data_IF_586007455226
#
_entry.id   IF_586007455226
#
_cell.length_a   1.000
_cell.length_b   1.000
_cell.length_c   1.000
_cell.angle_alpha   90.00
_cell.angle_beta   90.00
_cell.angle_gamma   90.00
#
_symmetry.space_group_name_H-M   'P 1'
#
loop_
_entity.id
_entity.type
_entity.pdbx_description
1 polymer ?
#
# COMPACT_ATOMS: atom_id res chain seq x y z
N UNK A 1 -31.04 22.99 8.71
CA UNK A 1 -29.99 22.59 9.55
C UNK A 1 -28.79 21.82 8.94
N UNK A 2 -28.96 21.45 7.72
CA UNK A 2 -27.78 20.69 6.96
C UNK A 2 -26.76 21.61 6.57
N UNK A 3 -26.59 22.71 6.74
CA UNK A 3 -25.27 23.77 6.91
C UNK A 3 -24.24 23.58 7.50
N UNK A 4 -24.55 22.97 8.71
CA UNK A 4 -23.85 23.05 9.58
C UNK A 4 -22.79 22.04 10.02
N UNK A 5 -23.03 20.82 9.23
CA UNK A 5 -22.03 19.81 9.40
C UNK A 5 -21.21 19.79 8.41
N UNK A 6 -21.22 20.23 7.24
CA UNK A 6 -20.80 20.21 5.80
C UNK A 6 -19.91 21.73 6.25
N UNK A 7 -20.48 22.88 6.50
CA UNK A 7 -19.13 23.77 7.42
C UNK A 7 -18.22 23.25 8.33
N UNK A 8 -19.07 22.26 9.20
CA UNK A 8 -17.69 21.65 10.06
C UNK A 8 -16.75 20.92 9.64
N UNK A 9 -17.29 19.83 8.47
CA UNK A 9 -16.19 18.90 7.66
C UNK A 9 -15.53 20.02 6.54
N UNK A 10 -15.74 20.56 6.32
CA UNK A 10 -14.96 21.75 5.07
C UNK A 10 -14.11 22.42 6.05
N UNK A 11 -14.15 23.09 7.19
CA UNK A 11 -13.13 23.03 8.03
C UNK A 11 -12.26 22.38 8.36
N UNK A 12 -12.42 21.39 8.78
CA UNK A 12 -11.89 19.77 9.53
C UNK A 12 -10.67 19.86 8.23
N UNK A 13 -11.21 19.77 6.38
CA UNK A 13 -10.54 19.63 6.09
C UNK A 13 -9.52 20.59 5.30
N UNK A 14 -9.94 21.62 5.69
CA UNK A 14 -8.74 22.87 5.58
C UNK A 14 -7.54 22.90 6.48
N UNK A 15 -7.97 22.43 7.72
CA UNK A 15 -7.09 22.30 8.95
C UNK A 15 -5.79 21.18 8.52
N UNK A 16 -6.33 19.77 7.98
CA UNK A 16 -5.34 18.85 7.82
C UNK A 16 -4.86 19.69 6.81
N UNK A 17 -5.20 20.10 5.90
CA UNK A 17 -4.58 20.51 4.52
C UNK A 17 -3.40 21.94 4.77
N UNK A 18 -3.96 22.32 5.66
CA UNK A 18 -3.02 23.37 6.22
C UNK A 18 -1.64 22.94 6.88
N UNK A 19 -2.02 21.73 7.85
CA UNK A 19 -0.95 21.22 8.93
C UNK A 19 0.13 20.33 7.76
N UNK A 20 -0.16 19.82 6.79
CA UNK A 20 0.28 19.46 5.63
C UNK A 20 1.20 20.19 4.87
N UNK A 21 0.70 21.40 4.69
CA UNK A 21 1.93 22.44 3.68
C UNK A 21 2.75 22.85 4.56
N UNK A 22 2.48 22.89 5.51
CA UNK A 22 3.50 23.74 6.49
C UNK A 22 4.48 22.84 7.50
N UNK A 23 3.96 21.28 7.38
CA UNK A 23 4.53 20.62 8.66
C UNK A 23 4.05 20.49 10.11
N UNK A 24 4.57 22.12 10.53
CA UNK A 24 3.59 22.12 11.84
C UNK A 24 3.07 23.10 11.85
N UNK A 25 2.39 23.06 12.71
CA UNK A 25 1.31 24.41 13.07
C UNK A 25 0.74 24.71 14.31
N UNK A 26 0.12 26.17 14.85
CA UNK A 26 -0.24 26.01 16.30
C UNK A 26 -1.75 26.41 16.26
N UNK A 27 -2.26 26.25 17.37
CA UNK A 27 -3.44 26.80 17.12
C UNK A 27 -4.06 27.75 17.23
N UNK A 28 -3.30 29.09 17.37
CA UNK A 28 -3.35 30.40 17.09
C UNK A 28 -3.27 30.03 15.97
N UNK A 29 -2.54 30.15 15.03
CA UNK A 29 -1.86 29.91 13.71
C UNK A 29 -3.34 29.80 12.87
N UNK A 30 -3.65 28.53 13.25
CA UNK A 30 -4.79 28.10 12.63
C UNK A 30 -6.49 28.80 12.85
N UNK A 31 -6.46 29.52 14.00
CA UNK A 31 -7.46 29.55 14.31
C UNK A 31 -7.51 31.53 13.31
N UNK A 32 -6.48 32.15 13.24
CA UNK A 32 -6.27 33.16 12.50
C UNK A 32 -6.37 33.19 11.26
N UNK A 33 -5.70 31.55 10.56
CA UNK A 33 -6.06 31.82 8.89
C UNK A 33 -7.59 31.01 8.40
N UNK A 34 -7.97 30.17 9.30
CA UNK A 34 -9.40 30.13 9.21
C UNK A 34 -10.41 31.27 9.98
N UNK A 35 -10.34 32.50 10.51
CA UNK A 35 -11.34 33.34 10.72
C UNK A 35 -11.90 32.93 11.96
N UNK A 36 -11.80 31.86 12.93
CA UNK A 36 -12.23 31.11 13.64
C UNK A 36 -11.68 31.23 15.32
N UNK A 37 -12.30 31.15 16.29
CA UNK A 37 -11.70 30.85 17.77
C UNK A 37 -10.61 29.90 17.79
N UNK A 38 -9.71 30.18 18.77
CA UNK A 38 -9.02 29.10 19.08
C UNK A 38 -9.71 27.99 19.84
N UNK A 39 -11.03 27.97 20.83
CA UNK A 39 -11.98 26.87 21.01
C UNK A 39 -12.25 26.14 20.23
N UNK A 40 -13.07 26.90 18.86
CA UNK A 40 -13.11 25.80 17.71
C UNK A 40 -12.16 25.13 16.87
N UNK A 41 -10.93 25.32 16.77
CA UNK A 41 -9.78 24.74 16.17
C UNK A 41 -9.50 23.60 17.75
N UNK A 42 -9.68 24.24 18.67
CA UNK A 42 -9.52 22.53 19.93
C UNK A 42 -10.21 21.74 19.46
N UNK A 43 -11.63 22.01 19.98
CA UNK A 43 -12.58 20.90 19.20
C UNK A 43 -12.48 19.97 18.31
N UNK A 44 -11.89 21.47 16.56
CA UNK A 44 -11.90 20.22 15.71
C UNK A 44 -10.81 19.27 16.08
N UNK A 45 -9.64 19.79 16.47
CA UNK A 45 -8.10 18.99 16.44
C UNK A 45 -8.68 18.10 17.39
N UNK A 46 -9.05 18.16 18.65
CA UNK A 46 -9.43 16.77 19.70
C UNK A 46 -10.38 15.88 18.28
N UNK A 47 -11.10 16.02 17.87
CA UNK A 47 -11.56 14.95 16.72
C UNK A 47 -11.01 14.66 15.89
N UNK A 48 -10.26 15.40 14.90
CA UNK A 48 -9.03 14.55 14.19
C UNK A 48 -8.15 14.37 14.58
N UNK A 49 -7.42 14.41 16.06
CA UNK A 49 -6.32 14.01 16.84
C UNK A 49 -6.87 12.42 17.22
N UNK A 50 -8.53 11.99 17.24
CA UNK A 50 -8.84 10.86 17.82
C UNK A 50 -9.37 10.42 16.92
N UNK A 51 -9.34 10.47 15.61
CA UNK A 51 -9.32 9.93 13.83
C UNK A 51 -8.20 9.26 13.79
N UNK A 52 -6.80 10.10 14.43
CA UNK A 52 -5.64 9.74 13.78
C UNK A 52 -5.52 10.61 12.24
N UNK A 53 -5.42 11.91 12.54
CA UNK A 53 -5.48 12.31 11.09
C UNK A 53 -4.49 13.60 11.65
N UNK A 54 -4.29 14.20 12.45
CA UNK A 54 -3.29 14.86 13.25
C UNK A 54 -2.78 14.78 14.19
N UNK A 55 -1.25 14.88 14.74
CA UNK A 55 -0.64 14.70 15.83
C UNK A 55 -1.22 15.85 16.84
N UNK A 56 -1.54 16.08 17.84
CA UNK A 56 -1.52 17.44 18.52
C UNK A 56 -0.85 17.41 20.26
N UNK A 57 0.18 18.22 19.83
CA UNK A 57 0.27 18.18 21.63
C UNK A 57 0.67 19.70 21.83
N UNK A 58 0.60 19.58 23.18
CA UNK A 58 0.86 21.25 23.87
C UNK A 58 0.49 22.45 23.07
N UNK A 59 -0.55 22.14 22.13
CA UNK A 59 -0.92 23.49 21.59
C UNK A 59 -0.03 23.57 19.98
N UNK A 60 0.85 22.54 19.65
CA UNK A 60 1.61 22.12 18.45
C UNK A 60 0.62 21.13 17.46
N UNK A 61 0.48 21.21 16.36
CA UNK A 61 -0.33 20.15 15.29
C UNK A 61 0.65 20.14 14.23
N UNK A 62 0.72 19.10 14.47
CA UNK A 62 1.62 18.27 13.33
C UNK A 62 1.17 17.04 12.35
N UNK A 63 1.76 17.45 11.34
CA UNK A 63 1.13 16.56 10.30
C UNK A 63 1.52 15.13 10.41
N UNK A 64 0.66 13.92 10.24
CA UNK A 64 1.08 12.44 10.50
C UNK A 64 1.91 12.23 9.15
N UNK A 65 3.04 12.71 9.43
CA UNK A 65 3.94 12.22 7.92
C UNK A 65 3.51 10.95 7.29
N UNK A 66 2.82 11.47 5.77
CA UNK A 66 2.75 10.53 4.48
C UNK A 66 1.09 10.30 4.18
N UNK A 67 0.15 11.11 4.56
CA UNK A 67 -1.45 11.40 4.51
C UNK A 67 -2.02 12.71 3.87
N UNK A 68 -1.74 13.32 3.37
CA UNK A 68 -2.68 14.41 2.65
C UNK A 68 -3.09 13.66 1.58
N UNK A 69 -4.31 13.97 1.09
CA UNK A 69 -5.49 13.72 0.22
C UNK A 69 -4.55 14.28 -1.24
N UNK A 70 -4.03 15.17 -1.15
CA UNK A 70 -3.32 15.38 -2.38
C UNK A 70 -2.02 14.04 -2.96
N UNK A 71 -0.77 14.04 -2.21
CA UNK A 71 -0.44 12.61 -1.92
C UNK A 71 -1.07 11.58 -2.23
N UNK A 72 -2.32 11.02 -1.48
CA UNK A 72 -2.78 10.11 -1.66
C UNK A 72 -3.23 9.69 -3.16
N UNK A 73 -3.44 10.84 -3.62
CA UNK A 73 -4.12 11.00 -4.87
C UNK A 73 -2.80 10.86 -6.00
N UNK A 74 -2.02 11.03 -5.58
CA UNK A 74 -0.47 11.24 -6.27
C UNK A 74 0.26 9.31 -6.37
N UNK A 75 0.29 9.06 -4.93
CA UNK A 75 0.64 7.35 -4.72
C UNK A 75 -0.46 6.65 -5.27
N UNK A 76 -1.53 6.57 -5.78
CA UNK A 76 -2.97 5.84 -6.79
C UNK A 76 -2.60 6.27 -8.01
N UNK A 77 -2.27 7.02 -8.35
CA UNK A 77 -2.05 7.44 -10.13
C UNK A 77 -0.74 6.52 -10.36
N UNK A 78 0.22 6.67 -9.11
CA UNK A 78 1.67 6.22 -10.01
C UNK A 78 1.73 4.34 -9.43
N UNK A 79 1.07 4.23 -8.50
CA UNK A 79 0.20 2.56 -8.05
C UNK A 79 -0.40 2.18 -9.62
N UNK A 80 -1.22 3.05 -9.93
CA UNK A 80 -1.63 2.46 -11.17
C UNK A 80 -0.70 2.25 -12.72
N UNK A 81 0.03 2.88 -12.56
CA UNK A 81 1.31 3.67 -13.85
C UNK A 81 2.31 1.88 -13.38
N UNK A 82 2.16 1.34 -12.56
CA UNK A 82 3.61 0.88 -12.40
C UNK A 82 2.20 -0.53 -12.39
N UNK A 83 1.01 -0.61 -11.96
CA UNK A 83 0.95 -2.07 -12.40
C UNK A 83 0.54 -2.31 -13.65
N UNK A 84 -0.17 -0.97 -14.68
CA UNK A 84 -0.10 -1.30 -15.50
C UNK A 84 0.82 -1.93 -17.10
N UNK A 85 2.47 -1.16 -16.05
CA UNK A 85 3.05 -1.63 -16.98
C UNK A 85 4.08 -3.19 -16.50
N UNK A 86 3.87 -4.02 -15.84
CA UNK A 86 3.93 -5.13 -15.09
C UNK A 86 3.41 -6.29 -16.69
N UNK A 87 2.62 -6.45 -17.01
CA UNK A 87 2.00 -7.12 -17.89
C UNK A 87 3.39 -7.40 -19.29
N UNK A 88 3.73 -5.75 -19.64
CA UNK A 88 4.67 -6.09 -20.71
C UNK A 88 5.99 -6.41 -20.55
N UNK A 89 6.62 -6.94 -19.47
CA UNK A 89 7.35 -7.76 -18.50
C UNK A 89 7.28 -9.34 -18.32
N UNK A 90 6.00 -9.33 -18.35
CA UNK A 90 5.68 -11.08 -18.03
C UNK A 90 5.57 -11.94 -19.53
N UNK A 91 6.05 -13.12 -19.83
CA UNK A 91 6.02 -14.07 -20.60
C UNK A 91 4.20 -14.51 -20.16
N UNK A 92 3.23 -14.98 -21.64
CA UNK A 92 2.48 -15.78 -21.61
C UNK A 92 2.73 -16.96 -21.09
N UNK A 93 1.54 -17.57 -20.17
CA UNK A 93 1.73 -18.92 -19.62
C UNK A 93 2.20 -18.83 -18.50
N UNK A 94 3.46 -17.38 -18.18
CA UNK A 94 3.90 -17.87 -16.90
C UNK A 94 3.71 -17.90 -15.71
N UNK A 95 3.89 -18.98 -14.82
CA UNK A 95 3.75 -19.19 -13.24
C UNK A 95 4.33 -17.88 -12.41
N UNK A 96 3.30 -17.06 -11.56
CA UNK A 96 3.67 -16.07 -11.30
C UNK A 96 3.56 -16.42 -9.44
N UNK A 97 4.44 -15.98 -8.85
CA UNK A 97 4.19 -15.79 -7.41
C UNK A 97 3.47 -14.07 -7.11
N UNK A 98 2.96 -14.52 -6.15
CA UNK A 98 2.54 -12.66 -5.63
C UNK A 98 1.53 -12.74 -4.11
N UNK A 99 2.70 -11.74 -3.26
CA UNK A 99 2.45 -11.31 -1.93
C UNK A 99 1.26 -10.69 -1.81
N UNK A 100 0.90 -10.83 -0.26
CA UNK A 100 -0.45 -9.75 -0.26
C UNK A 100 -0.54 -8.32 -0.14
N UNK A 101 -0.30 -8.10 -1.10
CA UNK A 101 -0.31 -6.45 -1.54
C UNK A 101 -1.33 -6.02 -2.50
N UNK A 102 -1.64 -4.70 -2.32
CA UNK A 102 -2.70 -4.05 -2.58
C UNK A 102 -1.91 -3.69 -4.05
N UNK A 103 -1.34 -3.22 -4.58
CA UNK A 103 -0.22 -2.82 -5.48
C UNK A 103 -0.05 -4.32 -6.19
N UNK A 104 0.26 -5.13 -5.91
CA UNK A 104 -0.06 -6.59 -6.53
C UNK A 104 -1.40 -7.15 -7.24
N UNK A 105 -2.83 -6.32 -6.38
CA UNK A 105 -3.99 -7.30 -6.55
C UNK A 105 -4.56 -6.05 -7.85
N UNK A 106 -3.78 -5.12 -8.03
CA UNK A 106 -3.95 -4.21 -9.63
C UNK A 106 -3.19 -4.68 -10.44
N UNK A 107 -1.92 -5.43 -10.29
CA UNK A 107 -1.06 -6.01 -11.15
C UNK A 107 -1.97 -7.06 -11.89
N UNK A 108 -2.29 -7.95 -10.81
CA UNK A 108 -3.62 -9.08 -11.06
C UNK A 108 -4.83 -8.66 -12.03
N UNK A 109 -5.69 -7.65 -11.75
CA UNK A 109 -6.12 -6.86 -12.59
C UNK A 109 -5.63 -6.49 -14.15
N UNK A 110 -4.66 -5.94 -13.97
CA UNK A 110 -3.95 -5.72 -15.55
C UNK A 110 -3.16 -7.01 -16.15
N UNK A 111 -2.60 -7.91 -15.43
CA UNK A 111 -2.88 -9.15 -16.11
C UNK A 111 -4.15 -10.20 -17.06
N UNK A 112 -5.30 -9.57 -16.38
CA UNK A 112 -6.47 -10.03 -17.36
C UNK A 112 -6.07 -10.00 -18.84
N UNK A 113 -5.47 -9.33 -18.91
CA UNK A 113 -4.67 -9.26 -20.86
C UNK A 113 -4.19 -10.33 -21.60
N UNK A 114 -3.70 -10.80 -20.51
CA UNK A 114 -2.44 -12.05 -20.92
C UNK A 114 -3.35 -13.71 -20.21
N UNK A 115 -2.61 -14.86 -20.74
CA UNK A 115 -3.32 -15.91 -19.90
C UNK A 115 -1.36 -15.75 -18.75
N UNK A 116 -2.24 -16.60 -17.87
CA UNK A 116 -1.16 -16.50 -16.59
C UNK A 116 -1.29 -17.30 -15.68
N UNK A 117 -0.37 -17.78 -14.89
CA UNK A 117 -0.76 -19.03 -13.47
C UNK A 117 -0.40 -18.00 -12.02
N UNK A 118 -1.55 -17.54 -11.31
CA UNK A 118 -0.81 -16.98 -10.06
C UNK A 118 -1.18 -17.07 -9.08
N UNK A 119 0.07 -17.47 -8.52
CA UNK A 119 -0.26 -18.37 -6.93
C UNK A 119 -0.09 -17.35 -5.50
N UNK A 120 -1.07 -16.66 -4.65
CA UNK A 120 -1.12 -15.87 -3.86
C UNK A 120 -1.87 -16.36 -2.56
N UNK A 121 -1.02 -15.68 -1.31
CA UNK A 121 -1.00 -15.44 -0.82
C UNK A 121 -2.66 -14.54 -0.18
N UNK A 122 -3.39 -13.90 -1.03
CA UNK A 122 -3.97 -13.13 -1.08
C UNK A 122 -5.60 -13.65 -1.38
N UNK A 123 -6.10 -14.25 -0.47
CA UNK A 123 -7.84 -14.32 -0.65
C UNK A 123 -8.73 -13.38 -1.67
N UNK A 124 -8.21 -11.84 -1.96
CA UNK A 124 -8.98 -11.27 -2.24
C UNK A 124 -8.50 -10.94 -3.87
N UNK A 125 -7.33 -11.84 -4.19
CA UNK A 125 -7.13 -12.11 -5.66
C UNK A 125 -8.42 -12.93 -6.66
N UNK A 126 -9.25 -13.68 -5.72
CA UNK A 126 -10.23 -14.29 -6.16
C UNK A 126 -11.43 -13.14 -6.57
N UNK A 127 -11.62 -12.25 -6.51
CA UNK A 127 -12.46 -11.10 -7.15
C UNK A 127 -11.70 -10.44 -8.79
N UNK A 128 -10.62 -10.73 -8.69
CA UNK A 128 -9.87 -9.63 -9.67
C UNK A 128 -10.40 -10.31 -11.16
N UNK A 129 -10.02 -9.01 -12.18
CA UNK A 129 -10.16 -10.01 -13.40
C UNK A 129 -9.13 -10.34 -13.79
N UNK A 130 -9.86 -11.63 -15.13
CA UNK A 130 -8.80 -11.91 -15.36
C UNK A 130 -9.22 -13.10 -17.11
N UNK A 131 -7.84 -13.07 -17.40
CA UNK A 131 -8.15 -13.84 -18.76
C UNK A 131 -8.39 -14.94 -18.49
N UNK A 132 -9.68 -15.53 -19.55
CA UNK A 132 -9.94 -16.97 -19.46
C UNK A 132 -9.45 -17.91 -19.40
N UNK A 133 -8.13 -18.04 -19.91
CA UNK A 133 -7.24 -19.12 -19.57
C UNK A 133 -6.43 -18.25 -17.91
N UNK A 134 -6.54 -17.72 -17.57
CA UNK A 134 -5.72 -17.74 -16.59
C UNK A 134 -6.25 -18.16 -14.94
N UNK A 135 -5.42 -18.70 -14.35
CA UNK A 135 -5.06 -20.15 -13.51
C UNK A 135 -5.01 -18.75 -12.04
N UNK A 136 -5.65 -19.02 -10.75
CA UNK A 136 -5.95 -17.97 -9.31
C UNK A 136 -5.66 -19.28 -8.80
N UNK A 137 -4.51 -19.48 -8.23
CA UNK A 137 -4.05 -20.59 -7.03
C UNK A 137 -3.86 -19.78 -6.08
N UNK A 138 -4.76 -20.18 -4.84
CA UNK A 138 -4.50 -19.41 -3.27
C UNK A 138 -3.55 -20.45 -2.79
N UNK A 139 -2.73 -19.80 -1.69
CA UNK A 139 -1.43 -20.69 -0.96
C UNK A 139 -2.79 -21.34 0.02
N UNK A 140 -4.06 -21.25 0.58
CA UNK A 140 -4.67 -21.68 2.06
C UNK A 140 -4.02 -21.31 3.07
N UNK A 141 -3.72 -21.63 4.07
CA UNK A 141 -3.63 -21.65 5.66
C UNK A 141 -4.61 -20.48 6.75
N UNK A 142 -4.15 -20.09 7.25
CA UNK A 142 -4.58 -19.22 8.52
C UNK A 142 -5.11 -17.80 8.21
N UNK A 143 -6.00 -17.66 8.00
CA UNK A 143 -6.55 -15.96 7.89
C UNK A 143 -5.41 -15.74 9.26
N UNK A 144 -4.95 -14.58 8.82
CA UNK A 144 -4.55 -13.05 9.73
C UNK A 144 -5.32 -12.14 9.82
N UNK A 145 -5.35 -12.16 11.30
CA UNK A 145 -6.65 -11.29 11.90
C UNK A 145 -6.21 -10.04 11.28
N UNK A 146 -5.11 -9.15 11.43
CA UNK A 146 -4.48 -8.07 11.25
C UNK A 146 -4.49 -7.63 9.62
N UNK A 147 -4.66 -8.47 8.76
CA UNK A 147 -4.62 -8.19 7.31
C UNK A 147 -5.26 -8.62 6.29
N UNK A 148 -6.42 -9.94 6.76
CA UNK A 148 -7.29 -10.91 6.01
C UNK A 148 -6.41 -11.35 4.39
N UNK A 149 -5.17 -12.23 5.23
CA UNK A 149 -4.16 -12.36 3.98
C UNK A 149 -3.95 -14.15 5.34
N UNK A 150 -3.74 -14.56 3.63
CA UNK A 150 -2.89 -16.18 4.25
C UNK A 150 -1.61 -16.47 4.74
N UNK A 151 -2.09 -16.56 6.02
CA UNK A 151 -0.40 -17.27 6.41
C UNK A 151 -0.10 -18.66 7.28
N UNK A 152 1.38 -18.90 7.90
CA UNK A 152 1.39 -20.10 8.62
C UNK A 152 1.75 -21.02 7.87
N UNK A 153 2.24 -22.34 8.51
CA UNK A 153 2.83 -23.58 8.20
C UNK A 153 2.49 -23.75 6.80
N UNK A 154 1.20 -24.15 6.62
CA UNK A 154 0.58 -24.59 5.57
C UNK A 154 0.72 -23.85 4.11
N UNK A 155 0.44 -22.30 4.66
CA UNK A 155 1.05 -21.24 3.32
C UNK A 155 2.58 -21.57 3.07
N UNK A 156 3.26 -21.47 3.85
CA UNK A 156 5.20 -21.80 3.40
C UNK A 156 5.41 -23.07 3.02
N UNK A 157 4.64 -24.36 3.18
CA UNK A 157 4.75 -25.59 2.91
C UNK A 157 4.04 -25.69 1.17
N UNK A 158 2.88 -25.03 1.25
CA UNK A 158 2.50 -24.67 -0.31
C UNK A 158 3.24 -24.03 -1.17
N UNK A 159 4.39 -22.97 -0.66
CA UNK A 159 4.84 -22.14 -1.75
C UNK A 159 6.09 -22.94 -1.84
N UNK A 160 6.82 -23.72 -0.52
CA UNK A 160 8.04 -24.33 -0.94
C UNK A 160 8.36 -25.58 -2.03
N UNK A 161 6.78 -25.91 -2.10
CA UNK A 161 6.74 -27.18 -3.30
C UNK A 161 6.34 -26.57 -4.37
N UNK A 162 6.38 -25.50 -5.09
CA UNK A 162 6.01 -25.22 -6.10
C UNK A 162 7.46 -23.78 -6.76
N UNK A 163 7.27 -24.23 -7.77
CA UNK A 163 8.86 -23.23 -8.58
C UNK A 163 7.61 -22.20 -9.61
N UNK A 164 7.95 -20.96 -9.30
CA UNK A 164 7.53 -19.60 -10.37
C UNK A 164 8.73 -19.10 -11.22
N UNK A 165 8.00 -18.95 -12.08
CA UNK A 165 8.96 -18.07 -13.31
C UNK A 165 9.27 -16.50 -12.61
N UNK A 166 8.73 -16.18 -12.51
CA UNK A 166 8.79 -14.48 -11.77
C UNK A 166 7.94 -15.05 -10.11
N UNK A 167 8.35 -13.75 -9.51
CA UNK A 167 7.89 -13.56 -8.48
C UNK A 167 7.75 -11.56 -8.24
N UNK A 168 6.50 -11.58 -7.94
CA UNK A 168 6.18 -9.91 -8.32
C UNK A 168 5.37 -9.72 -6.51
N UNK A 169 6.41 -9.10 -6.05
CA UNK A 169 6.73 -8.66 -4.68
C UNK A 169 6.66 -7.06 -4.39
N UNK A 170 5.47 -6.35 -3.76
CA UNK A 170 5.15 -5.26 -3.00
C UNK A 170 5.94 -4.88 -2.26
N UNK A 171 6.43 -4.03 -1.30
CA UNK A 171 7.34 -3.95 -0.31
C UNK A 171 6.76 -2.47 0.41
N UNK A 172 6.54 -1.93 1.17
CA UNK A 172 6.45 -0.39 2.31
C UNK A 172 8.10 0.37 2.07
N UNK A 173 9.24 -0.69 1.94
CA UNK A 173 10.09 -0.06 1.94
C UNK A 173 11.53 -0.80 1.53
N UNK A 174 12.38 -0.40 0.66
CA UNK A 174 13.72 -1.14 0.51
C UNK A 174 15.00 -0.48 1.09
N UNK A 175 15.51 -1.34 1.97
CA UNK A 175 17.12 -1.25 2.59
C UNK A 175 18.07 -1.10 1.59
N UNK A 176 19.01 -0.14 1.63
CA UNK A 176 20.09 0.10 0.90
C UNK A 176 21.16 -1.06 0.60
N UNK A 177 21.07 -2.21 1.47
CA UNK A 177 21.84 -3.65 1.55
C UNK A 177 20.94 -4.83 0.67
N UNK A 178 19.52 -4.32 -0.33
CA UNK A 178 18.61 -5.09 -0.56
C UNK A 178 17.74 -5.90 0.01
N UNK A 179 17.13 -5.39 1.14
CA UNK A 179 16.31 -5.90 1.87
C UNK A 179 14.98 -5.45 2.14
N UNK A 180 14.32 -5.99 1.32
CA UNK A 180 12.38 -6.00 1.42
C UNK A 180 12.13 -5.91 2.76
N UNK A 181 11.30 -4.71 3.11
CA UNK A 181 10.79 -4.46 4.44
C UNK A 181 9.37 -5.26 4.47
N UNK A 182 8.89 -6.17 4.98
CA UNK A 182 7.77 -6.56 5.28
C UNK A 182 7.24 -6.16 6.77
N UNK A 183 5.62 -6.16 6.92
CA UNK A 183 4.99 -5.43 7.78
C UNK A 183 5.46 -6.59 9.06
N UNK A 184 5.32 -8.07 8.87
CA UNK A 184 5.52 -8.74 10.11
C UNK A 184 6.68 -9.64 9.47
N UNK A 185 7.12 -10.63 10.69
CA UNK A 185 7.67 -11.84 10.48
C UNK A 185 7.23 -12.98 10.04
N UNK A 186 5.95 -13.02 9.87
CA UNK A 186 5.34 -14.09 8.91
C UNK A 186 5.36 -13.67 7.57
N UNK A 187 4.84 -12.09 7.29
CA UNK A 187 5.10 -11.41 6.08
C UNK A 187 6.56 -12.00 5.66
N UNK A 188 7.45 -11.40 6.52
CA UNK A 188 8.91 -11.68 6.17
C UNK A 188 8.86 -13.50 5.46
N UNK A 189 8.83 -14.03 5.80
CA UNK A 189 8.90 -15.55 5.72
C UNK A 189 8.14 -15.94 4.27
N UNK A 190 6.70 -15.36 3.99
CA UNK A 190 6.38 -15.59 2.98
C UNK A 190 7.03 -15.05 1.45
N UNK A 191 7.52 -13.91 1.95
CA UNK A 191 7.59 -13.13 0.55
C UNK A 191 8.90 -14.19 0.35
N UNK A 192 10.01 -14.31 1.50
CA UNK A 192 11.11 -14.34 1.21
C UNK A 192 10.93 -16.06 0.59
N UNK A 193 10.11 -17.00 1.15
CA UNK A 193 10.18 -18.20 0.25
C UNK A 193 9.36 -17.76 -1.21
N UNK A 194 8.88 -16.57 -1.46
CA UNK A 194 8.19 -16.62 -2.93
C UNK A 194 9.16 -16.29 -3.65
N UNK A 195 10.26 -14.82 -2.98
CA UNK A 195 11.64 -14.59 -3.85
C UNK A 195 12.68 -15.94 -3.87
N UNK A 196 13.24 -16.75 -3.17
CA UNK A 196 13.67 -17.83 -3.06
C UNK A 196 13.18 -18.83 -4.25
N UNK A 197 12.19 -19.41 -4.82
CA UNK A 197 11.63 -20.66 -5.29
C UNK A 197 10.78 -19.85 -6.63
N UNK A 198 11.40 -18.17 -6.68
CA UNK A 198 11.07 -17.59 -8.22
C UNK A 198 12.80 -17.52 -8.67
N UNK A 199 12.53 -17.39 -10.32
CA UNK A 199 13.46 -17.71 -11.11
C UNK A 199 13.80 -16.34 -11.24
N UNK A 200 12.85 -15.14 -11.17
CA UNK A 200 12.58 -13.92 -11.55
C UNK A 200 12.15 -12.71 -10.49
N UNK A 201 12.66 -12.20 -10.11
CA UNK A 201 12.29 -11.16 -9.44
C UNK A 201 11.44 -9.78 -10.03
N UNK A 202 10.33 -9.16 -9.89
CA UNK A 202 9.78 -8.16 -10.30
C UNK A 202 9.51 -7.42 -8.81
N UNK A 203 10.08 -6.27 -8.68
CA UNK A 203 9.65 -5.58 -7.40
C UNK A 203 9.04 -4.02 -7.68
N UNK A 204 8.43 -4.56 -6.43
CA UNK A 204 7.08 -3.36 -6.93
C UNK A 204 7.43 -1.78 -5.89
N UNK A 205 7.61 -0.84 -5.97
CA UNK A 205 7.92 0.42 -4.90
C UNK A 205 6.36 0.83 -4.51
N UNK A 206 6.14 0.83 -3.24
CA UNK A 206 5.17 1.74 -2.89
C UNK A 206 5.40 3.25 -2.46
N UNK A 207 6.69 3.30 -2.32
CA UNK A 207 7.04 4.81 -2.11
C UNK A 207 8.08 4.96 -2.84
N UNK A 208 8.42 6.15 -3.08
CA UNK A 208 9.77 7.06 -4.43
C UNK A 208 10.13 7.32 -2.58
N UNK A 209 11.40 6.02 -2.38
CA UNK A 209 12.42 7.09 -1.10
C UNK A 209 13.19 7.32 -2.31
N UNK A 210 13.91 8.55 -1.64
CA UNK A 210 14.64 9.94 -1.70
C UNK A 210 15.56 9.58 -2.77
N UNK A 211 15.87 8.49 -2.76
CA UNK A 211 17.18 7.46 -2.82
C UNK A 211 16.70 6.32 -4.52
N UNK A 212 16.76 6.79 -5.74
CA UNK A 212 16.98 6.46 -6.98
C UNK A 212 16.48 4.62 -7.15
N UNK A 213 14.85 4.10 -7.00
CA UNK A 213 15.22 2.69 -7.52
C UNK A 213 14.42 3.08 -9.30
N UNK A 214 15.46 2.30 -9.76
CA UNK A 214 15.22 2.01 -10.92
C UNK A 214 14.06 0.41 -10.91
N UNK A 215 13.46 -0.06 -12.09
CA UNK A 215 12.44 -1.08 -12.08
C UNK A 215 13.99 -1.76 -12.66
N UNK A 216 14.69 -2.40 -11.83
CA UNK A 216 15.55 -3.70 -11.65
C UNK A 216 14.68 -4.38 -11.81
N UNK A 217 15.19 -5.32 -12.95
CA UNK A 217 14.86 -7.33 -13.24
C UNK A 217 15.94 -7.41 -12.99
N UNK A 218 16.32 -7.82 -11.80
CA UNK A 218 17.46 -8.84 -10.97
C UNK A 218 17.22 -9.73 -11.69
N UNK A 219 18.46 -9.79 -12.82
CA UNK A 219 18.58 -11.05 -13.34
C UNK A 219 19.71 -11.96 -11.86
N UNK A 220 19.19 -12.95 -11.15
CA UNK A 220 20.58 -13.84 -10.49
C UNK A 220 20.78 -14.16 -11.98
#
# INVERSE_FOLDING_TARGET
MKNSLANVQARRADIERLVDRHGIATVKGLALRLKVSEITIRRDLKILHAMGRVKWHNGLVEAIAGQGEGEQRTLAVIAQRIAAAVPNYIAQYSTLFMNANSLCLQVINELAKIPVTVITNNPCATACARHEGTKIMITGGRVSTKKSVLAGSVTLNFLSSRIADVTVIGCDGISVDGGLTSSNAEAAAIDSMMVTKAKKMCHLPSRLSKNRCYPAVSHC
#
